data_IF_526101952704
#
_entry.id   IF_526101952704
#
_cell.length_a   1.000
_cell.length_b   1.000
_cell.length_c   1.000
_cell.angle_alpha   90.00
_cell.angle_beta   90.00
_cell.angle_gamma   90.00
#
_symmetry.space_group_name_H-M   'P 1'
#
loop_
_entity.id
_entity.type
_entity.pdbx_description
1 polymer ?
#
# COMPACT_ATOMS: atom_id res chain seq x y z
N UNK A 1 34.08 25.20 16.34
CA UNK A 1 32.80 25.35 15.96
C UNK A 1 32.98 24.23 15.70
N UNK A 2 31.50 23.06 15.93
CA UNK A 2 31.61 21.93 15.80
C UNK A 2 30.27 21.67 15.68
N UNK A 3 29.11 21.68 14.37
CA UNK A 3 28.29 21.51 14.07
C UNK A 3 27.45 19.84 14.44
N UNK A 4 27.07 19.47 15.66
CA UNK A 4 26.56 18.22 15.89
C UNK A 4 25.19 18.31 15.02
N UNK A 5 25.94 16.98 14.07
CA UNK A 5 24.43 16.97 13.45
C UNK A 5 23.31 16.07 13.99
N UNK A 6 22.52 16.75 14.28
CA UNK A 6 21.07 15.87 14.78
C UNK A 6 20.62 15.38 13.65
N UNK A 7 20.69 13.59 14.26
CA UNK A 7 20.17 12.88 13.51
C UNK A 7 18.37 13.63 13.40
N UNK A 8 17.33 13.57 12.42
CA UNK A 8 16.35 13.79 12.51
C UNK A 8 15.80 12.86 12.68
N UNK A 9 15.67 11.31 12.88
CA UNK A 9 14.82 10.27 13.06
C UNK A 9 14.82 9.52 14.43
N UNK A 10 15.31 10.27 15.24
CA UNK A 10 14.78 10.06 16.80
C UNK A 10 13.84 10.56 17.45
N UNK A 11 12.84 11.19 17.08
CA UNK A 11 11.63 11.76 17.58
C UNK A 11 10.25 11.49 17.00
N UNK A 12 10.24 10.50 16.06
CA UNK A 12 8.73 9.65 15.81
C UNK A 12 8.45 8.44 15.99
N UNK A 13 8.83 7.90 17.31
CA UNK A 13 8.20 6.94 17.75
C UNK A 13 7.11 7.15 19.09
N UNK A 14 6.34 8.02 18.70
CA UNK A 14 5.56 8.58 19.95
C UNK A 14 4.15 8.37 19.45
N UNK A 15 3.54 7.43 18.87
CA UNK A 15 2.18 6.80 18.50
C UNK A 15 1.66 5.45 19.20
N UNK A 16 2.24 4.50 19.98
CA UNK A 16 2.57 3.44 20.12
C UNK A 16 2.36 3.43 21.78
N UNK A 17 1.55 3.73 22.61
CA UNK A 17 1.10 3.44 24.36
C UNK A 17 1.47 2.15 24.41
N UNK A 18 2.02 1.09 25.06
CA UNK A 18 1.80 -0.57 25.52
C UNK A 18 1.07 -0.29 26.66
N UNK A 19 -0.12 -1.02 26.53
CA UNK A 19 -0.87 -1.78 27.68
C UNK A 19 -0.13 -3.24 28.13
N UNK A 20 -0.17 -3.18 29.62
CA UNK A 20 0.87 -4.35 30.36
C UNK A 20 -0.09 -4.99 30.95
N UNK A 21 -0.41 -6.14 31.07
CA UNK A 21 -0.91 -6.89 32.05
C UNK A 21 -1.64 -8.13 31.73
N UNK A 22 -1.62 -9.20 31.82
CA UNK A 22 -1.51 -10.09 33.04
C UNK A 22 -0.94 -11.50 32.51
N UNK A 23 0.24 -12.45 33.52
CA UNK A 23 0.36 -13.81 33.37
C UNK A 23 -0.66 -14.63 33.23
N UNK A 24 -0.50 -15.97 32.41
CA UNK A 24 -0.48 -17.21 32.67
C UNK A 24 0.26 -18.40 31.62
N UNK A 25 0.39 -19.44 32.27
CA UNK A 25 1.30 -20.28 31.87
C UNK A 25 0.18 -21.90 30.93
N UNK A 26 1.13 -22.41 30.41
CA UNK A 26 0.23 -23.75 30.28
C UNK A 26 0.78 -24.09 28.31
N UNK A 27 2.07 -24.79 28.34
CA UNK A 27 2.26 -25.19 27.07
C UNK A 27 2.21 -26.34 26.88
N UNK A 28 1.47 -27.10 25.77
CA UNK A 28 2.02 -28.55 25.66
C UNK A 28 2.32 -28.82 23.83
N UNK A 29 3.65 -29.64 24.11
CA UNK A 29 4.69 -30.32 23.06
C UNK A 29 4.48 -30.56 21.69
N UNK A 30 5.45 -29.96 20.86
CA UNK A 30 6.18 -30.41 19.90
C UNK A 30 5.38 -31.13 18.51
N UNK A 31 4.83 -31.17 17.58
CA UNK A 31 4.43 -32.00 16.13
C UNK A 31 5.53 -30.71 15.31
N UNK A 32 6.37 -31.89 14.35
CA UNK A 32 7.15 -31.42 13.38
C UNK A 32 7.56 -30.09 13.21
N UNK A 33 8.76 -29.79 13.80
CA UNK A 33 9.45 -28.26 14.02
C UNK A 33 9.66 -27.88 12.38
N UNK A 34 8.67 -27.41 11.52
CA UNK A 34 9.17 -26.50 10.20
C UNK A 34 10.55 -25.26 10.86
N UNK A 35 11.35 -25.61 9.90
CA UNK A 35 12.64 -25.23 10.17
C UNK A 35 12.33 -23.34 10.42
N UNK A 36 12.47 -22.94 11.25
CA UNK A 36 11.64 -21.36 11.35
C UNK A 36 13.10 -20.82 10.74
N UNK A 37 12.29 -19.67 9.73
CA UNK A 37 13.03 -19.21 8.55
C UNK A 37 12.67 -17.93 8.34
N UNK A 38 13.08 -16.81 8.03
CA UNK A 38 12.46 -15.67 7.49
C UNK A 38 10.66 -15.82 6.85
N UNK A 39 11.31 -16.18 6.08
CA UNK A 39 9.59 -16.57 4.85
C UNK A 39 8.40 -17.41 5.77
N UNK A 40 8.52 -18.31 6.56
CA UNK A 40 7.94 -18.77 7.70
C UNK A 40 7.50 -17.57 8.12
N UNK A 41 8.09 -16.96 9.36
CA UNK A 41 7.69 -15.92 9.70
C UNK A 41 6.69 -14.90 9.26
N UNK A 42 7.28 -14.55 7.97
CA UNK A 42 6.47 -13.11 7.39
C UNK A 42 5.32 -14.17 6.96
N UNK A 43 4.85 -15.31 6.63
CA UNK A 43 3.33 -15.66 6.17
C UNK A 43 2.96 -15.53 7.29
N UNK A 44 3.25 -16.31 8.40
CA UNK A 44 2.61 -16.47 9.88
C UNK A 44 2.02 -14.81 10.48
N UNK A 45 3.17 -13.76 10.52
CA UNK A 45 2.88 -12.31 10.74
C UNK A 45 1.82 -11.81 9.82
N UNK A 46 1.70 -11.40 8.29
CA UNK A 46 0.86 -11.91 7.25
C UNK A 46 -0.36 -12.44 7.53
N UNK A 47 -0.79 -13.64 7.99
CA UNK A 47 -1.96 -14.32 8.33
C UNK A 47 -2.74 -13.46 9.94
N UNK A 48 -2.13 -13.70 10.84
CA UNK A 48 -2.36 -12.68 11.84
C UNK A 48 -2.90 -11.52 11.74
N UNK A 49 -2.29 -10.31 10.59
CA UNK A 49 -2.28 -9.70 10.33
C UNK A 49 -3.82 -8.82 9.41
N UNK A 50 -3.93 -9.86 7.99
CA UNK A 50 -4.93 -10.41 7.25
C UNK A 50 -6.46 -10.96 8.19
N UNK A 51 -6.29 -11.31 9.65
CA UNK A 51 -7.39 -11.82 10.28
C UNK A 51 -7.80 -11.04 11.34
N UNK A 52 -6.63 -10.05 12.03
CA UNK A 52 -7.21 -9.49 12.96
C UNK A 52 -6.50 -8.54 13.79
N UNK A 53 -5.78 -7.51 12.14
CA UNK A 53 -5.12 -6.54 11.95
C UNK A 53 -4.13 -6.27 12.59
N UNK A 54 -2.92 -4.73 12.33
CA UNK A 54 -2.00 -4.77 12.17
C UNK A 54 -1.46 -5.06 14.15
N UNK A 55 -2.70 -4.41 14.84
CA UNK A 55 -2.11 -4.00 16.13
C UNK A 55 -2.18 -5.07 17.02
N UNK A 56 -2.38 -6.43 16.61
CA UNK A 56 -2.66 -7.86 17.13
C UNK A 56 -1.10 -8.35 16.76
N UNK A 57 -0.29 -8.20 15.91
CA UNK A 57 1.05 -8.70 15.69
C UNK A 57 1.68 -7.98 16.89
N UNK A 58 2.04 -9.37 17.57
CA UNK A 58 2.78 -9.21 18.63
C UNK A 58 4.35 -10.13 18.52
N UNK A 59 4.98 -9.91 18.79
CA UNK A 59 6.82 -11.04 18.68
C UNK A 59 6.15 -12.80 19.35
N UNK A 60 5.17 -12.37 20.99
CA UNK A 60 4.32 -13.11 21.70
C UNK A 60 3.63 -13.66 20.86
N UNK A 61 2.80 -13.25 19.97
CA UNK A 61 1.58 -13.49 19.58
C UNK A 61 1.93 -14.61 18.17
N UNK A 62 2.95 -14.58 17.79
CA UNK A 62 3.87 -14.71 16.28
C UNK A 62 4.78 -15.99 16.96
N UNK A 63 5.07 -15.92 18.20
CA UNK A 63 5.94 -17.12 18.59
C UNK A 63 4.87 -18.40 19.30
N UNK A 64 3.81 -17.89 19.67
CA UNK A 64 2.20 -18.65 19.67
C UNK A 64 2.00 -19.43 18.47
N UNK A 65 1.60 -18.45 17.64
CA UNK A 65 0.88 -19.06 16.55
C UNK A 65 2.03 -19.87 15.75
N UNK A 66 4.04 -19.73 15.80
CA UNK A 66 4.86 -20.61 15.13
C UNK A 66 4.72 -22.18 16.40
N UNK A 67 4.48 -21.77 17.46
CA UNK A 67 5.24 -22.90 18.58
C UNK A 67 6.23 -22.68 18.75
N UNK A 68 6.98 -21.55 18.93
CA UNK A 68 8.15 -21.54 19.66
C UNK A 68 8.01 -19.97 20.34
N UNK A 69 8.77 -19.99 20.85
CA UNK A 69 9.71 -18.71 22.25
C UNK A 69 9.57 -17.68 21.47
N UNK A 70 8.82 -16.45 22.10
CA UNK A 70 8.97 -15.58 21.39
C UNK A 70 10.92 -14.81 20.82
N UNK A 71 11.58 -15.34 21.50
CA UNK A 71 13.22 -14.79 21.32
C UNK A 71 13.67 -15.07 20.14
N UNK A 72 12.74 -16.42 19.76
CA UNK A 72 13.53 -16.88 18.28
C UNK A 72 13.12 -16.16 17.11
N UNK A 73 12.31 -14.86 16.94
CA UNK A 73 12.28 -13.58 16.47
C UNK A 73 13.30 -13.05 16.21
N UNK A 74 13.79 -12.26 17.42
CA UNK A 74 15.13 -11.75 17.65
C UNK A 74 16.34 -12.08 16.77
N UNK A 75 16.58 -13.34 16.38
CA UNK A 75 17.69 -14.00 15.77
C UNK A 75 16.87 -13.55 14.22
N UNK A 76 16.08 -13.21 13.65
CA UNK A 76 15.60 -12.83 11.91
C UNK A 76 15.60 -11.26 12.16
N UNK A 77 14.64 -10.95 13.04
CA UNK A 77 14.00 -9.37 12.60
C UNK A 77 15.42 -8.78 14.33
N UNK A 78 15.56 -7.30 14.32
CA UNK A 78 16.37 -6.26 15.36
C UNK A 78 14.49 -6.44 16.69
N UNK A 79 13.95 -6.31 15.71
CA UNK A 79 12.68 -5.21 16.53
C UNK A 79 11.67 -5.51 15.94
N UNK A 80 10.06 -5.49 15.91
CA UNK A 80 8.73 -5.44 15.88
C UNK A 80 8.54 -4.39 14.25
N UNK A 81 9.19 -3.07 14.61
CA UNK A 81 9.24 -2.50 13.02
C UNK A 81 10.21 -2.97 12.14
N UNK A 82 11.34 -3.78 12.30
CA UNK A 82 11.94 -4.30 10.73
C UNK A 82 11.09 -5.49 9.89
N UNK A 83 10.47 -6.13 11.42
CA UNK A 83 9.66 -6.87 10.94
C UNK A 83 8.76 -6.47 9.92
N UNK A 84 7.41 -5.10 10.42
CA UNK A 84 6.54 -4.89 9.84
C UNK A 84 6.92 -4.38 8.05
N UNK A 85 7.99 -3.36 8.27
CA UNK A 85 8.82 -3.20 6.92
C UNK A 85 9.40 -4.45 6.17
N UNK A 86 9.80 -5.55 6.57
CA UNK A 86 10.45 -6.98 5.85
C UNK A 86 8.64 -7.85 5.47
N UNK A 87 7.98 -7.24 6.04
CA UNK A 87 6.49 -7.91 5.78
C UNK A 87 5.79 -7.53 4.52
N UNK A 88 5.95 -6.02 4.40
CA UNK A 88 5.42 -5.33 3.76
C UNK A 88 6.18 -5.41 2.29
N UNK A 89 7.58 -5.20 2.56
CA UNK A 89 8.56 -5.80 1.42
C UNK A 89 8.22 -6.93 0.54
N UNK A 90 7.60 -8.04 1.32
CA UNK A 90 7.71 -9.41 1.06
C UNK A 90 6.40 -9.47 0.23
N UNK A 91 5.55 -8.55 0.93
CA UNK A 91 4.22 -8.86 -0.15
C UNK A 91 4.33 -8.29 -1.09
N UNK A 92 4.94 -6.84 -1.50
CA UNK A 92 5.27 -6.05 -2.80
C UNK A 92 5.79 -7.26 -3.39
N UNK A 93 6.70 -7.99 -2.95
CA UNK A 93 7.81 -8.89 -4.13
C UNK A 93 7.12 -9.98 -4.39
N UNK A 94 5.93 -10.42 -3.77
CA UNK A 94 5.23 -11.70 -3.82
C UNK A 94 3.79 -11.21 -5.27
N UNK A 95 3.11 -9.62 -4.77
CA UNK A 95 1.89 -9.87 -5.47
C UNK A 95 2.52 -8.71 -6.44
N UNK A 96 3.28 -8.12 -6.97
CA UNK A 96 3.80 -7.49 -7.59
C UNK A 96 4.59 -7.57 -8.94
N UNK A 97 4.30 -7.66 -10.01
CA UNK A 97 5.08 -8.48 -11.26
C UNK A 97 6.01 -7.41 -11.69
N UNK A 98 7.72 -7.61 -11.74
CA UNK A 98 8.54 -6.93 -12.55
C UNK A 98 7.52 -6.46 -14.44
N UNK A 99 7.78 -5.38 -14.41
CA UNK A 99 7.12 -4.68 -15.52
C UNK A 99 8.18 -5.56 -16.87
N UNK A 100 7.16 -6.19 -18.08
CA UNK A 100 8.13 -6.74 -19.08
C UNK A 100 9.03 -5.92 -20.30
N UNK A 101 10.12 -6.09 -20.28
CA UNK A 101 10.74 -5.14 -20.93
C UNK A 101 10.66 -4.74 -22.37
N UNK A 102 10.04 -5.67 -22.81
CA UNK A 102 9.94 -5.91 -23.99
C UNK A 102 8.28 -5.38 -24.47
N UNK A 103 7.68 -5.35 -23.06
CA UNK A 103 5.88 -4.43 -23.28
C UNK A 103 6.22 -3.28 -23.35
N UNK A 104 4.98 -2.82 -23.56
CA UNK A 104 4.66 -0.97 -23.97
C UNK A 104 4.56 -0.32 -22.99
N UNK A 105 5.27 0.94 -22.59
CA UNK A 105 4.99 1.29 -21.41
C UNK A 105 3.97 1.44 -20.51
N UNK A 106 3.35 2.02 -21.23
CA UNK A 106 1.56 2.01 -20.91
C UNK A 106 1.25 0.71 -20.50
N UNK A 107 1.29 -0.07 -20.59
CA UNK A 107 0.41 -1.43 -20.72
C UNK A 107 1.83 -1.91 -18.99
N UNK A 108 2.60 -1.80 -19.16
CA UNK A 108 3.73 -2.19 -17.67
C UNK A 108 3.35 -1.29 -16.83
N UNK A 109 3.07 0.19 -16.95
CA UNK A 109 2.35 1.36 -15.48
C UNK A 109 0.90 1.07 -15.48
N UNK A 110 0.43 0.83 -15.91
CA UNK A 110 -1.13 0.71 -15.94
C UNK A 110 -0.65 -1.47 -14.99
N UNK A 111 -0.85 -1.88 -15.44
CA UNK A 111 -0.21 -3.49 -14.58
C UNK A 111 0.25 -3.08 -13.08
N UNK A 112 1.45 -2.21 -13.34
CA UNK A 112 2.13 -1.79 -12.02
C UNK A 112 0.59 -0.94 -11.05
N UNK A 113 0.37 -0.27 -11.43
CA UNK A 113 -0.71 0.74 -10.45
C UNK A 113 -1.52 -0.37 -10.00
N UNK A 114 -2.22 -1.50 -11.19
CA UNK A 114 -3.47 -1.75 -10.74
C UNK A 114 -3.06 -3.37 -9.56
N UNK A 115 -1.81 -3.63 -9.56
CA UNK A 115 -1.51 -5.01 -9.03
C UNK A 115 -1.03 -4.48 -7.35
N UNK A 116 -0.44 -2.76 -7.80
CA UNK A 116 -0.17 -2.17 -6.42
C UNK A 116 -1.23 -1.71 -5.31
N UNK A 117 -2.09 -1.37 -6.51
CA UNK A 117 -3.63 -0.88 -5.49
C UNK A 117 -4.36 -2.12 -5.22
N UNK A 118 -3.75 -3.35 -5.96
CA UNK A 118 -4.90 -4.24 -5.35
C UNK A 118 -4.16 -4.58 -3.63
N UNK A 119 -2.97 -4.63 -3.43
CA UNK A 119 -2.42 -5.05 -2.15
C UNK A 119 -3.14 -4.34 -0.83
N UNK A 120 -3.23 -3.18 -1.41
CA UNK A 120 -3.91 -2.11 -0.13
C UNK A 120 -5.43 -3.08 0.26
N UNK A 121 -6.04 -3.50 -1.12
CA UNK A 121 -7.38 -4.18 -0.78
C UNK A 121 -7.41 -6.01 0.03
N UNK A 122 -6.38 -6.34 -0.87
CA UNK A 122 -5.90 -7.59 -0.32
C UNK A 122 -5.79 -7.59 1.34
N UNK A 123 -4.91 -6.65 1.60
CA UNK A 123 -4.41 -6.59 3.20
C UNK A 123 -4.66 -5.78 4.00
N UNK A 124 -6.33 -4.80 3.98
CA UNK A 124 -6.68 -4.27 4.40
C UNK A 124 -6.53 -3.54 5.54
N UNK A 125 -6.09 -4.82 6.88
CA UNK A 125 -5.42 -4.72 8.40
C UNK A 125 -3.93 -3.86 8.23
N UNK A 126 -3.18 -3.96 6.86
CA UNK A 126 -2.21 -3.98 7.01
C UNK A 126 -2.07 -2.72 6.26
N UNK A 127 -2.48 -2.07 5.65
CA UNK A 127 -3.06 -0.68 4.66
C UNK A 127 -2.62 0.55 4.90
N UNK A 128 -2.86 0.98 6.08
CA UNK A 128 -2.36 2.25 7.20
C UNK A 128 -0.35 1.85 7.12
N UNK A 129 -0.34 0.65 7.70
CA UNK A 129 1.67 0.11 7.57
C UNK A 129 1.89 0.56 6.21
N UNK A 130 1.85 0.41 5.73
CA UNK A 130 1.56 -0.03 4.07
C UNK A 130 2.43 2.01 3.25
N UNK A 131 0.95 2.67 4.07
CA UNK A 131 1.15 3.93 3.79
C UNK A 131 2.21 4.84 4.72
N UNK A 132 2.28 4.31 5.83
CA UNK A 132 2.77 4.74 6.94
C UNK A 132 4.81 4.62 6.52
N UNK A 133 5.22 3.33 5.94
CA UNK A 133 6.38 3.39 6.11
C UNK A 133 7.58 3.80 4.80
N UNK A 134 8.83 4.04 5.46
CA UNK A 134 9.66 4.83 4.40
C UNK A 134 9.90 3.40 3.23
N UNK A 135 10.34 3.77 1.84
CA UNK A 135 10.58 3.25 1.07
C UNK A 135 11.64 2.96 0.99
N UNK A 136 12.65 2.35 2.20
CA UNK A 136 13.90 2.26 2.24
C UNK A 136 14.01 0.59 1.96
N UNK A 137 13.39 0.02 1.56
CA UNK A 137 13.02 -1.37 1.47
C UNK A 137 13.46 -2.06 -0.10
N UNK A 138 13.71 -3.38 -0.17
CA UNK A 138 14.80 -3.20 -1.71
C UNK A 138 13.46 -3.63 -2.90
N UNK A 139 12.40 -4.30 -2.66
CA UNK A 139 11.37 -4.36 -3.14
C UNK A 139 10.59 -2.92 -3.47
N UNK A 140 10.50 -1.93 -2.34
CA UNK A 140 10.31 -0.66 -2.82
C UNK A 140 11.20 0.06 -3.30
N UNK A 141 12.28 -0.15 -3.78
CA UNK A 141 12.85 0.23 -4.69
C UNK A 141 12.99 0.05 -5.81
N UNK A 142 12.97 -1.79 -6.33
CA UNK A 142 12.37 -2.15 -7.42
C UNK A 142 11.51 -1.38 -7.85
N UNK A 143 10.22 -1.17 -7.29
CA UNK A 143 8.77 -0.09 -7.68
C UNK A 143 9.02 1.25 -8.24
N UNK A 144 10.26 1.84 -7.64
CA UNK A 144 10.12 2.80 -7.91
C UNK A 144 11.36 2.86 -9.27
N UNK A 145 12.33 2.26 -9.68
CA UNK A 145 13.02 1.71 -10.68
C UNK A 145 11.81 1.63 -11.76
N UNK A 146 11.45 0.82 -11.37
CA UNK A 146 10.15 0.11 -12.65
C UNK A 146 9.19 1.33 -12.67
N UNK A 147 8.77 2.39 -12.42
CA UNK A 147 8.27 3.32 -12.48
C UNK A 147 8.61 4.63 -13.23
N UNK A 148 10.06 4.45 -12.84
CA UNK A 148 10.67 6.08 -13.25
C UNK A 148 11.35 5.31 -14.86
N UNK A 149 11.76 4.07 -15.13
CA UNK A 149 11.79 3.16 -16.07
C UNK A 149 10.84 3.61 -17.10
N UNK A 150 9.51 3.19 -16.84
CA UNK A 150 8.69 3.34 -17.90
C UNK A 150 8.16 5.04 -18.01
N UNK A 151 8.35 5.62 -17.11
CA UNK A 151 8.30 7.31 -17.45
C UNK A 151 9.28 7.61 -18.50
N UNK A 152 10.46 7.22 -18.19
CA UNK A 152 11.34 7.59 -19.48
C UNK A 152 11.03 7.15 -21.16
N UNK A 153 10.29 5.47 -20.83
CA UNK A 153 10.21 4.74 -22.23
C UNK A 153 9.22 6.06 -22.93
N UNK A 154 8.43 6.75 -21.71
CA UNK A 154 7.14 7.40 -22.04
C UNK A 154 7.94 8.76 -22.94
N UNK A 155 8.86 9.17 -22.72
CA UNK A 155 9.19 10.15 -22.94
C UNK A 155 9.12 11.33 -21.55
N UNK A 156 8.84 11.30 -20.85
CA UNK A 156 9.02 12.19 -19.77
C UNK A 156 10.04 12.83 -19.63
N UNK A 157 10.37 13.80 -19.38
CA UNK A 157 11.59 14.57 -19.00
C UNK A 157 12.18 14.42 -17.47
N UNK A 158 13.29 14.39 -17.82
CA UNK A 158 14.25 14.65 -16.76
C UNK A 158 14.01 15.55 -15.42
N UNK A 159 13.78 16.78 -15.81
CA UNK A 159 13.36 17.46 -14.29
C UNK A 159 11.71 17.08 -13.68
N UNK A 160 11.19 16.80 -14.50
CA UNK A 160 9.81 16.00 -13.85
C UNK A 160 9.10 14.55 -13.58
N UNK A 161 10.47 13.79 -14.05
CA UNK A 161 10.08 12.33 -13.56
C UNK A 161 9.87 12.34 -12.06
N UNK A 162 10.31 12.53 -11.11
CA UNK A 162 10.16 12.81 -9.64
C UNK A 162 8.82 13.36 -9.42
N UNK A 163 8.27 14.29 -10.01
CA UNK A 163 6.88 14.92 -10.03
C UNK A 163 5.90 13.55 -10.55
N UNK A 164 5.82 12.72 -11.42
CA UNK A 164 5.21 12.20 -12.24
C UNK A 164 5.10 10.90 -11.13
N UNK A 165 6.71 10.53 -10.87
CA UNK A 165 6.38 9.40 -10.13
C UNK A 165 5.70 9.64 -8.36
N UNK A 166 6.12 10.43 -7.85
CA UNK A 166 5.28 11.04 -6.92
C UNK A 166 3.78 11.07 -6.79
N UNK A 167 3.47 11.54 -8.27
CA UNK A 167 2.03 11.49 -8.57
C UNK A 167 0.91 10.24 -8.89
N UNK A 168 2.23 9.08 -9.23
CA UNK A 168 1.25 7.96 -9.38
C UNK A 168 1.46 7.18 -8.04
N UNK A 169 2.61 7.17 -7.48
CA UNK A 169 2.84 6.91 -5.41
C UNK A 169 1.98 7.32 -5.07
N UNK A 170 1.09 8.95 -4.76
CA UNK A 170 0.49 9.04 -3.67
C UNK A 170 -1.18 8.79 -4.46
N UNK A 171 -1.01 8.75 -6.15
CA UNK A 171 -2.45 8.78 -6.33
C UNK A 171 -2.86 6.87 -5.94
N UNK A 172 -1.94 6.06 -6.19
CA UNK A 172 -2.04 4.55 -6.09
C UNK A 172 -2.54 4.18 -4.72
N UNK A 173 -0.96 5.25 -3.45
CA UNK A 173 -1.41 4.86 -2.07
C UNK A 173 -2.71 5.33 -0.94
N UNK A 174 -3.05 6.84 -1.91
CA UNK A 174 -4.42 7.00 -1.82
C UNK A 174 -5.57 6.73 -2.02
N UNK A 175 -5.70 6.01 -3.23
CA UNK A 175 -7.12 5.04 -3.52
C UNK A 175 -6.84 3.54 -2.77
N UNK A 176 -5.61 3.24 -2.68
CA UNK A 176 -5.59 2.38 -2.31
C UNK A 176 -6.19 2.06 -0.70
N UNK A 177 -5.18 3.68 0.09
CA UNK A 177 -5.95 3.52 1.34
C UNK A 177 -7.82 3.83 1.78
N UNK A 178 -8.23 4.45 0.69
CA UNK A 178 -9.76 5.10 0.51
C UNK A 178 -10.66 3.50 0.14
N UNK A 179 -10.08 2.64 -0.59
CA UNK A 179 -10.04 1.20 -0.68
C UNK A 179 -10.31 0.21 0.86
N UNK A 180 -9.18 0.49 1.42
CA UNK A 180 -8.91 -0.30 2.12
C UNK A 180 -10.17 0.15 4.45
N UNK A 181 -10.10 1.51 3.89
CA UNK A 181 -10.19 2.52 5.20
C UNK A 181 -11.95 2.94 5.08
N UNK A 182 -12.10 2.56 3.91
CA UNK A 182 -13.88 3.18 3.91
C UNK A 182 -14.61 1.98 3.39
N UNK A 183 -14.91 0.81 4.24
CA UNK A 183 -15.89 0.38 4.18
C UNK A 183 -17.58 1.04 3.11
N UNK A 184 -17.86 1.40 3.56
CA UNK A 184 -19.26 2.05 2.70
C UNK A 184 -19.07 2.21 1.48
N UNK A 185 -18.30 2.48 0.90
CA UNK A 185 -17.06 2.80 -0.43
C UNK A 185 -16.90 1.26 -1.44
N UNK A 186 -17.22 0.19 -0.59
CA UNK A 186 -16.79 -1.23 -1.08
C UNK A 186 -18.28 -1.64 -0.89
N UNK A 187 -19.30 -1.28 0.08
CA UNK A 187 -20.62 -1.92 0.09
C UNK A 187 -21.53 -1.49 -1.14
N UNK A 188 -21.98 -2.28 -1.57
CA UNK A 188 -22.72 -1.88 -2.66
C UNK A 188 -24.24 -0.93 -2.05
N UNK A 189 -24.81 -1.65 -0.79
CA UNK A 189 -25.93 -1.14 -0.49
C UNK A 189 -25.84 0.12 -0.06
N UNK A 190 -24.79 0.50 0.89
CA UNK A 190 -24.61 1.65 1.47
C UNK A 190 -24.15 2.86 0.34
N UNK A 191 -23.29 2.20 -0.62
CA UNK A 191 -23.17 3.33 -2.07
C UNK A 191 -24.66 3.52 -2.48
N UNK A 192 -25.27 2.82 -2.83
CA UNK A 192 -26.80 2.74 -3.40
C UNK A 192 -27.79 3.75 -2.64
N UNK A 193 -27.96 4.05 -1.12
CA UNK A 193 -28.16 4.31 -0.19
C UNK A 193 -27.74 6.04 -0.15
N UNK A 194 -26.25 6.24 -0.19
CA UNK A 194 -25.94 7.40 -0.65
C UNK A 194 -26.30 8.20 -1.56
N UNK A 195 -26.31 7.67 -3.07
CA UNK A 195 -27.18 7.63 -4.03
C UNK A 195 -28.40 7.71 -3.74
N UNK A 196 -29.37 7.58 -3.26
CA UNK A 196 -30.29 8.02 -2.75
C UNK A 196 -30.67 9.11 -2.20
N UNK A 197 -29.57 9.50 -1.66
CA UNK A 197 -29.57 10.90 -0.37
C UNK A 197 -29.12 11.88 -1.24
N UNK A 198 -28.41 11.62 -2.58
CA UNK A 198 -28.14 12.79 -3.37
C UNK A 198 -29.16 12.98 -4.79
N UNK A 199 -30.26 11.91 -4.65
CA UNK A 199 -31.50 12.47 -5.61
C UNK A 199 -32.46 12.96 -4.87
N UNK A 200 -32.33 12.61 -3.53
CA UNK A 200 -33.66 13.48 -3.16
C UNK A 200 -33.75 14.54 -2.71
N UNK A 201 -32.15 15.68 -2.66
CA UNK A 201 -31.80 16.86 -2.91
C UNK A 201 -32.88 17.64 -3.56
N UNK A 202 -33.21 19.11 -3.40
CA UNK A 202 -33.85 20.32 -3.96
C UNK A 202 -33.32 20.55 -4.88
N UNK A 203 -33.25 20.38 -6.37
CA UNK A 203 -32.25 20.89 -7.67
C UNK A 203 -32.36 22.02 -7.42
N UNK A 204 -33.75 22.99 -7.18
CA UNK A 204 -33.30 24.08 -6.98
C UNK A 204 -31.91 24.88 -6.04
N UNK A 205 -31.63 23.91 -5.05
CA UNK A 205 -30.50 24.61 -4.21
C UNK A 205 -29.65 23.44 -4.60
N UNK A 206 -29.64 22.59 -4.95
CA UNK A 206 -28.63 21.54 -5.22
C UNK A 206 -28.48 21.31 -6.91
N UNK A 207 -28.40 21.89 -7.76
CA UNK A 207 -28.62 21.51 -9.41
C UNK A 207 -27.88 20.30 -9.84
N UNK A 208 -26.35 20.57 -9.84
CA UNK A 208 -25.00 19.38 -10.13
C UNK A 208 -25.19 18.46 -9.11
N UNK A 209 -25.32 18.29 -8.15
CA UNK A 209 -25.18 17.38 -6.85
C UNK A 209 -25.89 16.35 -7.50
N UNK A 210 -27.86 16.77 -7.51
CA UNK A 210 -29.03 16.02 -7.91
C UNK A 210 -28.71 15.74 -9.31
N UNK A 211 -27.90 16.29 -10.29
CA UNK A 211 -28.44 15.22 -11.32
C UNK A 211 -26.94 14.38 -11.57
N UNK A 212 -25.97 14.16 -10.68
CA UNK A 212 -24.74 13.35 -10.90
C UNK A 212 -25.38 12.17 -9.86
N UNK A 213 -26.24 12.16 -9.01
CA UNK A 213 -27.00 10.96 -8.31
C UNK A 213 -27.15 10.07 -8.67
N UNK A 214 -27.84 9.46 -9.87
CA UNK A 214 -27.42 8.15 -10.63
C UNK A 214 -25.99 7.65 -10.72
N UNK A 215 -24.99 8.69 -10.95
CA UNK A 215 -23.70 7.81 -11.43
C UNK A 215 -22.55 8.28 -10.23
N UNK A 216 -23.03 9.05 -9.02
CA UNK A 216 -22.37 9.51 -8.11
C UNK A 216 -21.33 7.92 -7.25
N UNK A 217 -20.72 7.79 -6.57
CA UNK A 217 -19.51 6.66 -5.95
C UNK A 217 -19.88 5.40 -6.72
N UNK A 218 -19.00 5.53 -7.82
CA UNK A 218 -19.40 4.43 -8.39
C UNK A 218 -18.26 3.59 -7.60
N UNK A 219 -18.19 2.00 -7.94
CA UNK A 219 -17.18 0.58 -7.20
C UNK A 219 -15.67 1.57 -7.23
N UNK A 220 -14.64 1.20 -6.02
CA UNK A 220 -13.65 1.76 -5.95
C UNK A 220 -12.48 1.25 -7.37
N UNK A 221 -12.81 0.06 -7.17
CA UNK A 221 -12.07 -0.55 -8.72
C UNK A 221 -12.43 0.03 -9.96
N UNK A 222 -13.48 0.17 -10.55
CA UNK A 222 -13.82 0.85 -11.56
C UNK A 222 -13.05 2.57 -11.57
N UNK A 223 -13.51 3.17 -10.03
CA UNK A 223 -12.94 4.54 -10.34
C UNK A 223 -11.08 5.06 -10.52
N UNK A 224 -10.63 3.49 -9.52
CA UNK A 224 -9.17 3.29 -9.50
C UNK A 224 -9.07 3.15 -11.43
N UNK A 225 -9.65 2.19 -11.78
CA UNK A 225 -9.09 1.76 -12.81
C UNK A 225 -9.29 3.24 -13.82
N UNK A 226 -10.53 3.93 -13.97
CA UNK A 226 -10.76 4.81 -14.45
C UNK A 226 -9.54 6.21 -14.86
N UNK A 227 -8.90 6.38 -13.16
CA UNK A 227 -7.80 7.33 -13.28
C UNK A 227 -6.88 6.62 -13.53
N UNK A 228 -6.44 5.94 -13.62
CA UNK A 228 -5.02 5.21 -14.37
C UNK A 228 -5.38 5.63 -15.75
N UNK A 229 -6.30 5.11 -16.67
CA UNK A 229 -6.41 5.89 -17.36
C UNK A 229 -6.26 7.08 -17.96
N UNK A 230 -6.74 8.20 -16.87
CA UNK A 230 -6.64 9.45 -17.06
C UNK A 230 -4.96 10.04 -16.78
N UNK A 231 -4.59 9.48 -15.81
CA UNK A 231 -3.13 9.37 -15.47
C UNK A 231 -1.88 9.51 -16.57
N UNK A 232 -2.36 8.12 -17.72
CA UNK A 232 -1.91 7.30 -18.53
C UNK A 232 -1.41 8.26 -19.20
N UNK A 233 -2.94 9.01 -19.78
CA UNK A 233 -2.97 9.88 -21.42
C UNK A 233 -2.44 10.71 -20.98
N UNK A 234 -1.98 11.58 -19.55
CA UNK A 234 -1.42 12.70 -19.51
C UNK A 234 0.28 12.57 -19.13
N UNK A 235 0.78 11.54 -19.37
CA UNK A 235 1.62 11.26 -19.21
C UNK A 235 2.12 10.69 -21.01
N UNK A 236 0.99 10.52 -21.41
CA UNK A 236 1.28 10.35 -23.25
C UNK A 236 1.60 11.16 -23.38
N UNK A 237 0.45 12.14 -23.35
CA UNK A 237 0.58 13.27 -23.95
C UNK A 237 1.73 14.25 -23.55
N UNK A 238 2.67 14.31 -22.35
CA UNK A 238 3.46 15.04 -22.42
C UNK A 238 4.63 14.41 -22.86
N UNK A 239 4.69 13.03 -22.86
CA UNK A 239 5.84 12.62 -23.90
C UNK A 239 5.88 13.32 -25.10
N UNK A 240 5.05 13.46 -26.06
CA UNK A 240 4.69 13.65 -27.56
C UNK A 240 4.97 15.81 -27.31
N UNK A 241 4.87 16.21 -26.02
CA UNK A 241 5.37 17.16 -26.55
C UNK A 241 6.63 17.39 -26.17
N UNK A 242 7.23 16.47 -25.05
CA UNK A 242 8.88 17.03 -24.93
C UNK A 242 9.67 16.24 -26.58
N UNK A 243 9.04 15.17 -26.65
CA UNK A 243 10.01 14.98 -28.15
C UNK A 243 9.85 16.06 -29.46
N UNK A 244 8.95 16.42 -29.74
CA UNK A 244 8.31 17.98 -30.52
C UNK A 244 9.68 18.78 -30.37
N UNK A 245 9.90 19.29 -28.59
CA UNK A 245 11.09 20.18 -28.20
C UNK A 245 12.04 19.78 -28.49
N UNK A 246 12.69 18.94 -29.16
CA UNK A 246 13.70 18.25 -29.33
C UNK A 246 14.01 18.36 -31.25
N UNK A 247 12.99 18.16 -31.42
CA UNK A 247 13.59 18.45 -33.04
C UNK A 247 13.70 19.73 -33.64
#
# INVERSE_FOLDING_TARGET
MDTGCADPWAERAMLWTVDRSRRAQGSPTRTGAVRLDRGVILRAAQEICDRDGLSALTLRRLGNELGVDATAMYRHFRDKAELISALIDDLFRLEVDEPDPQGHWRDNLRKLMIQWWQIYRRHEGLAAAMAGQPDDEPQLFHLTEWTVRELIRAGVGESELGLYHQTIYNHTVGNGLVAALSPWLTDVELRDEQRRHYAALDPRRFPSSASVAPTIYPDTAEVFEFSVEVLLDAIEKRGQIATRQRD
#
